data_IF_592661996776
#
_entry.id   IF_592661996776
#
_cell.length_a   1.000
_cell.length_b   1.000
_cell.length_c   1.000
_cell.angle_alpha   90.00
_cell.angle_beta   90.00
_cell.angle_gamma   90.00
#
_symmetry.space_group_name_H-M   'P 1'
#
loop_
_entity.id
_entity.type
_entity.pdbx_description
1 polymer ?
#
# COMPACT_ATOMS: atom_id res chain seq x y z
N UNK A 1 -8.50 -19.23 3.05
CA UNK A 1 -8.13 -18.03 4.21
C UNK A 1 -9.67 -18.02 4.94
N UNK A 2 -9.62 -17.02 6.01
CA UNK A 2 -10.89 -17.23 6.99
C UNK A 2 -11.97 -16.14 6.41
N UNK A 3 -13.05 -17.18 6.18
CA UNK A 3 -14.29 -16.41 5.39
C UNK A 3 -14.72 -14.84 6.61
N UNK A 4 -13.76 -14.50 7.56
CA UNK A 4 -13.97 -13.25 8.38
C UNK A 4 -13.08 -12.16 7.71
N UNK A 5 -12.06 -12.71 7.15
CA UNK A 5 -11.37 -11.77 6.48
C UNK A 5 -12.17 -10.76 5.10
N UNK A 6 -12.41 -9.59 4.90
CA UNK A 6 -12.83 -9.13 4.17
C UNK A 6 -12.18 -7.72 3.56
N UNK A 7 -10.85 -7.78 3.61
CA UNK A 7 -9.82 -6.70 3.15
C UNK A 7 -8.84 -7.24 3.83
N UNK A 8 -7.82 -6.70 2.89
CA UNK A 8 -6.21 -6.82 3.29
C UNK A 8 -5.34 -5.62 2.77
N UNK A 9 -4.91 -5.22 3.99
CA UNK A 9 -3.57 -4.51 3.28
C UNK A 9 -2.46 -5.06 3.73
N UNK A 10 -1.15 -4.86 2.90
CA UNK A 10 0.14 -5.09 3.15
C UNK A 10 1.05 -4.08 2.94
N UNK A 11 1.50 -3.83 3.46
CA UNK A 11 2.61 -2.32 3.90
C UNK A 11 3.83 -3.06 3.92
N UNK A 12 4.21 -2.45 2.32
CA UNK A 12 6.15 -3.12 1.84
C UNK A 12 5.88 -3.99 2.49
N UNK A 13 5.16 -5.02 1.54
CA UNK A 13 5.60 -6.65 1.88
C UNK A 13 6.85 -7.06 1.39
N UNK A 14 7.51 -8.04 2.08
CA UNK A 14 8.89 -8.45 1.73
C UNK A 14 8.42 -9.12 0.18
N UNK A 15 8.17 -10.57 0.91
CA UNK A 15 7.92 -11.67 -0.26
C UNK A 15 6.22 -11.91 0.07
N UNK A 16 5.68 -11.93 -0.79
CA UNK A 16 4.00 -12.76 -1.11
C UNK A 16 3.87 -13.63 -2.22
N UNK A 17 2.95 -14.65 -1.45
CA UNK A 17 2.82 -16.11 -2.71
C UNK A 17 1.49 -15.63 -3.02
N UNK A 18 1.65 -15.02 -4.89
CA UNK A 18 0.46 -15.02 -5.40
C UNK A 18 -0.72 -15.91 -5.41
N UNK A 19 -0.59 -17.28 -5.20
CA UNK A 19 -0.88 -18.49 -4.49
C UNK A 19 -2.14 -18.18 -3.00
N UNK A 20 -1.44 -17.42 -2.49
CA UNK A 20 -2.26 -17.23 -1.65
C UNK A 20 -4.06 -15.95 -1.30
N UNK A 21 -3.47 -15.46 -2.51
CA UNK A 21 -4.33 -14.46 -2.55
C UNK A 21 -5.85 -15.01 -3.01
N UNK A 22 -6.98 -13.75 -2.38
CA UNK A 22 -8.34 -14.62 -2.62
C UNK A 22 -9.05 -13.42 -3.29
N UNK A 23 -10.24 -13.60 -3.72
CA UNK A 23 -10.97 -12.78 -4.40
C UNK A 23 -12.04 -11.55 -3.53
N UNK A 24 -11.07 -10.93 -2.65
CA UNK A 24 -11.85 -10.01 -1.48
C UNK A 24 -10.34 -8.58 -1.89
N UNK A 25 -11.05 -7.08 -1.92
CA UNK A 25 -10.24 -6.19 -1.76
C UNK A 25 -8.42 -6.46 -0.95
N UNK A 26 -8.02 -6.10 -1.97
CA UNK A 26 -6.45 -6.16 -1.37
C UNK A 26 -5.88 -4.66 -2.19
N UNK A 27 -4.99 -4.20 -1.05
CA UNK A 27 -4.11 -3.07 -1.33
C UNK A 27 -2.79 -3.29 -0.89
N UNK A 28 -1.73 -3.35 -2.20
CA UNK A 28 -0.66 -3.45 -1.58
C UNK A 28 0.04 -2.15 -1.90
N UNK A 29 0.74 -1.73 -0.44
CA UNK A 29 1.07 0.24 -0.38
C UNK A 29 3.07 -0.24 0.00
N UNK A 30 3.62 0.11 -0.66
CA UNK A 30 5.18 -0.21 -0.96
C UNK A 30 5.70 1.09 -1.01
N UNK A 31 7.08 1.05 -0.28
CA UNK A 31 8.31 2.04 -0.95
C UNK A 31 8.98 1.95 -2.39
N UNK A 32 9.33 2.79 -2.80
CA UNK A 32 10.35 2.62 -4.12
C UNK A 32 11.37 1.38 -4.12
N UNK A 33 11.28 0.45 -4.92
CA UNK A 33 12.30 -0.20 -5.49
C UNK A 33 13.30 -0.20 -5.70
N UNK A 34 14.50 -0.24 -5.33
CA UNK A 34 15.68 -0.28 -6.20
C UNK A 34 15.98 -1.53 -7.31
N UNK A 35 16.11 -0.49 -8.19
CA UNK A 35 16.43 -2.26 -9.74
C UNK A 35 16.89 -3.24 -9.10
N UNK A 36 16.92 -4.37 -8.82
CA UNK A 36 17.52 -5.75 -8.78
C UNK A 36 16.84 -6.74 -8.98
N UNK A 37 17.50 -7.92 -9.28
CA UNK A 37 16.89 -9.15 -9.44
C UNK A 37 16.27 -9.83 -8.45
N UNK A 38 16.04 -9.53 -7.39
CA UNK A 38 15.08 -9.67 -6.22
C UNK A 38 13.72 -9.17 -6.44
N UNK A 39 14.60 -7.52 -6.25
CA UNK A 39 13.35 -7.04 -7.00
C UNK A 39 12.10 -6.99 -8.02
N UNK A 40 13.09 -7.39 -9.08
CA UNK A 40 12.36 -8.12 -10.23
C UNK A 40 11.11 -9.34 -9.70
N UNK A 41 11.37 -9.64 -9.14
CA UNK A 41 10.49 -11.53 -8.87
C UNK A 41 9.51 -10.45 -7.51
N UNK A 42 10.04 -10.18 -6.75
CA UNK A 42 8.98 -9.15 -5.95
C UNK A 42 8.08 -8.98 -6.45
N UNK A 43 8.17 -7.64 -7.84
CA UNK A 43 7.10 -6.96 -8.28
C UNK A 43 6.32 -7.76 -8.97
N UNK A 44 6.70 -8.87 -9.52
CA UNK A 44 6.16 -10.09 -10.47
C UNK A 44 4.93 -10.66 -9.44
N UNK A 45 5.52 -10.70 -8.20
CA UNK A 45 4.81 -11.76 -7.64
C UNK A 45 3.67 -10.40 -6.79
N UNK A 46 3.93 -9.50 -6.02
CA UNK A 46 3.34 -8.49 -6.02
C UNK A 46 1.81 -8.31 -7.25
N UNK A 47 2.13 -8.27 -8.20
CA UNK A 47 1.63 -7.75 -9.35
C UNK A 47 0.14 -8.82 -9.36
N UNK A 48 0.88 -10.46 -9.93
CA UNK A 48 0.11 -11.55 -9.68
C UNK A 48 -0.76 -11.90 -8.48
N UNK A 49 -0.43 -11.11 -7.13
CA UNK A 49 -1.24 -11.52 -5.69
C UNK A 49 -2.32 -10.38 -5.91
N UNK A 50 -1.93 -9.02 -6.91
CA UNK A 50 -3.10 -8.11 -6.80
C UNK A 50 -3.94 -8.30 -8.28
N UNK A 51 -3.66 -9.27 -9.02
CA UNK A 51 -4.50 -9.80 -9.96
C UNK A 51 -5.53 -10.75 -9.79
N UNK A 52 -5.17 -11.26 -8.18
CA UNK A 52 -6.56 -12.25 -8.20
C UNK A 52 -7.04 -11.76 -7.00
N UNK A 53 -6.96 -10.73 -6.84
CA UNK A 53 -7.97 -10.13 -5.49
C UNK A 53 -8.90 -9.16 -6.69
N UNK A 54 -10.20 -8.63 -5.43
CA UNK A 54 -10.87 -7.95 -6.29
C UNK A 54 -11.69 -6.88 -5.69
N UNK A 55 -11.37 -6.11 -5.26
CA UNK A 55 -10.25 -5.53 -6.68
C UNK A 55 -9.04 -5.38 -5.80
N UNK A 56 -7.30 -5.31 -6.68
CA UNK A 56 -6.39 -5.67 -6.24
C UNK A 56 -5.50 -4.17 -6.71
N UNK A 57 -5.48 -3.32 -5.73
CA UNK A 57 -5.09 -1.65 -5.44
C UNK A 57 -2.91 -2.08 -5.57
N UNK A 58 -2.40 -1.71 -6.74
CA UNK A 58 -1.57 -1.09 -5.84
C UNK A 58 -1.06 0.21 -5.73
N UNK A 59 -0.26 0.63 -4.90
CA UNK A 59 0.73 2.33 -4.25
C UNK A 59 1.64 1.88 -4.17
N UNK A 60 2.42 2.96 -4.56
CA UNK A 60 3.98 3.58 -4.03
C UNK A 60 4.09 4.78 -3.51
N UNK A 61 4.68 4.61 -2.00
CA UNK A 61 4.79 5.82 -1.69
C UNK A 61 5.61 6.89 -2.00
N UNK A 62 5.75 7.50 -2.62
CA UNK A 62 6.77 8.50 -3.35
C UNK A 62 7.96 8.55 -2.47
N UNK A 63 9.18 8.53 -2.60
CA UNK A 63 10.15 9.02 -1.47
C UNK A 63 9.93 8.43 -0.17
N UNK A 64 9.28 7.56 -0.05
CA UNK A 64 9.36 6.81 1.20
C UNK A 64 9.93 5.48 1.65
N UNK A 65 10.17 4.81 2.46
CA UNK A 65 11.36 3.42 2.61
C UNK A 65 10.07 2.57 3.76
N UNK A 66 10.85 1.53 3.93
CA UNK A 66 10.16 0.51 4.98
C UNK A 66 9.86 1.07 6.28
N UNK A 67 10.60 2.09 6.88
CA UNK A 67 10.35 2.83 8.32
C UNK A 67 9.08 3.24 8.34
N UNK A 68 8.63 4.34 6.92
CA UNK A 68 7.20 4.98 7.10
C UNK A 68 6.27 4.08 7.09
N UNK A 69 6.03 3.12 7.06
CA UNK A 69 4.62 1.96 7.07
C UNK A 69 4.79 1.45 8.72
N UNK A 70 5.57 1.92 9.57
CA UNK A 70 5.51 1.95 11.06
C UNK A 70 5.10 3.50 12.10
N UNK A 71 5.13 3.13 12.97
CA UNK A 71 5.21 4.63 13.74
C UNK A 71 7.02 4.80 14.64
N UNK A 72 7.80 4.34 13.83
CA UNK A 72 8.79 4.03 14.31
C UNK A 72 9.66 5.72 14.29
N UNK A 73 9.31 6.38 12.96
CA UNK A 73 9.74 7.65 12.75
C UNK A 73 8.92 8.81 13.60
N UNK A 74 7.75 8.21 14.17
CA UNK A 74 7.09 9.22 15.17
C UNK A 74 7.57 9.28 16.94
N UNK A 75 8.17 7.82 17.15
CA UNK A 75 8.63 7.84 17.98
C UNK A 75 10.25 8.23 18.72
N UNK A 76 11.09 7.82 17.55
CA UNK A 76 12.13 7.91 17.38
C UNK A 76 12.81 9.66 16.53
N UNK A 77 13.21 10.28 17.37
CA UNK A 77 13.39 11.61 16.79
C UNK A 77 13.97 11.58 15.73
N UNK A 78 14.72 10.57 15.13
CA UNK A 78 15.66 10.17 14.38
C UNK A 78 14.90 11.02 12.95
N UNK A 79 14.20 11.79 13.20
CA UNK A 79 13.77 13.10 12.08
C UNK A 79 14.15 13.63 10.89
N UNK A 80 15.83 13.09 10.71
CA UNK A 80 16.76 13.66 9.65
C UNK A 80 16.88 12.45 9.13
N UNK A 81 15.91 11.49 9.33
CA UNK A 81 16.37 10.42 8.29
C UNK A 81 15.29 10.66 6.39
N UNK A 82 14.46 11.22 6.45
CA UNK A 82 14.25 12.14 5.40
C UNK A 82 13.29 13.05 6.07
N UNK A 83 13.43 14.32 5.32
CA UNK A 83 12.33 16.07 5.62
C UNK A 83 11.06 15.54 5.67
N UNK A 84 10.36 14.74 5.42
CA UNK A 84 9.07 14.46 5.06
C UNK A 84 8.54 13.49 5.66
N UNK A 85 9.14 12.70 7.48
CA UNK A 85 8.69 11.19 7.60
C UNK A 85 7.48 11.51 8.22
N UNK A 86 7.00 12.80 8.60
CA UNK A 86 5.56 13.30 9.00
C UNK A 86 4.20 13.10 7.76
N UNK A 87 4.98 13.65 6.72
CA UNK A 87 3.83 13.66 5.62
C UNK A 87 3.76 12.38 4.99
N UNK A 88 5.04 11.54 4.81
CA UNK A 88 4.69 10.02 4.64
C UNK A 88 3.58 9.15 5.11
N UNK A 89 4.04 9.26 6.82
CA UNK A 89 3.05 9.03 7.54
C UNK A 89 1.94 9.17 7.51
N UNK A 90 1.68 9.83 7.30
CA UNK A 90 -0.04 10.71 7.32
C UNK A 90 -0.07 9.95 6.04
N UNK A 91 0.56 10.16 5.02
CA UNK A 91 -0.42 9.56 3.73
C UNK A 91 -0.10 7.66 3.66
N UNK A 92 0.24 7.77 4.36
CA UNK A 92 -0.09 5.85 4.43
C UNK A 92 -1.16 5.68 5.79
N UNK A 93 -1.48 6.54 6.68
CA UNK A 93 -2.53 6.53 7.35
C UNK A 93 -4.08 6.74 6.72
N UNK A 94 -3.71 7.72 5.73
CA UNK A 94 -4.62 8.55 4.95
C UNK A 94 -5.26 7.37 4.05
N UNK A 95 -4.27 6.50 3.20
CA UNK A 95 -4.83 5.52 2.33
C UNK A 95 -5.21 4.34 3.13
N UNK A 96 -4.78 3.85 4.26
CA UNK A 96 -5.47 2.81 5.10
C UNK A 96 -6.68 3.53 5.49
N UNK A 97 -7.22 4.35 6.18
CA UNK A 97 -8.42 4.76 6.38
C UNK A 97 -9.41 4.88 4.93
N UNK A 98 -8.72 5.45 4.05
CA UNK A 98 -9.77 5.39 2.73
C UNK A 98 -9.75 4.24 2.51
N UNK A 99 -8.55 3.35 1.87
CA UNK A 99 -9.29 1.88 1.79
C UNK A 99 -10.20 0.80 2.74
N UNK A 100 -9.99 1.23 3.68
CA UNK A 100 -10.61 -0.11 4.98
C UNK A 100 -12.38 0.70 4.91
N UNK A 101 -12.09 2.15 4.88
CA UNK A 101 -13.33 3.28 5.09
C UNK A 101 -14.27 2.52 3.62
N UNK A 102 -14.09 2.48 2.54
CA UNK A 102 -14.29 1.99 1.13
C UNK A 102 -15.03 0.39 1.37
N UNK A 103 -13.78 -0.58 1.94
CA UNK A 103 -14.67 -1.79 1.65
C UNK A 103 -15.14 -2.48 3.21
N UNK A 104 -14.56 -1.88 3.83
CA UNK A 104 -15.33 -2.20 4.66
C UNK A 104 -16.49 -1.73 6.02
N UNK A 105 -16.58 -0.45 5.54
CA UNK A 105 -17.47 0.78 6.34
C UNK A 105 -18.59 1.11 4.94
N UNK A 106 -18.46 1.04 3.39
CA UNK A 106 -19.13 1.69 2.37
C UNK A 106 -19.04 2.55 2.24
N UNK A 107 -18.06 3.46 3.03
CA UNK A 107 -17.94 4.84 2.26
C UNK A 107 -17.32 5.43 1.05
N UNK A 108 -17.74 6.50 0.72
CA UNK A 108 -17.16 6.59 -0.52
C UNK A 108 -15.96 7.10 -0.85
N UNK A 109 -14.89 6.97 -0.95
CA UNK A 109 -13.14 7.32 -1.31
C UNK A 109 -12.85 7.58 -2.38
N UNK A 110 -12.39 9.06 -2.50
CA UNK A 110 -12.22 9.74 -3.59
C UNK A 110 -10.84 9.20 -4.31
N UNK A 111 -9.67 9.22 -3.32
CA UNK A 111 -8.89 8.14 -3.45
C UNK A 111 -8.84 7.35 -4.61
N UNK A 112 -9.70 5.78 -3.52
CA UNK A 112 -10.21 4.65 -4.57
C UNK A 112 -10.38 4.92 -5.99
N UNK A 113 -11.55 5.58 -5.87
CA UNK A 113 -12.11 6.14 -7.16
C UNK A 113 -12.01 6.54 -8.12
N UNK A 114 -11.18 7.84 -8.09
CA UNK A 114 -10.70 8.69 -9.01
C UNK A 114 -8.99 8.35 -8.58
N UNK A 115 -8.41 8.50 -8.12
CA UNK A 115 -6.79 8.12 -8.16
C UNK A 115 -5.98 9.22 -6.99
N UNK A 116 -4.49 9.05 -7.71
CA UNK A 116 -3.69 9.88 -6.57
C UNK A 116 -3.53 11.02 -6.89
N UNK A 117 -4.04 11.80 -7.97
CA UNK A 117 -4.23 13.10 -8.01
C UNK A 117 -4.00 14.15 -7.29
N UNK A 118 -4.73 13.92 -6.05
CA UNK A 118 -4.67 14.76 -5.31
C UNK A 118 -3.43 14.38 -4.08
N UNK A 119 -2.66 13.58 -4.30
CA UNK A 119 -1.95 13.09 -3.22
C UNK A 119 -0.72 12.57 -3.75
N UNK A 120 0.27 13.70 -3.49
CA UNK A 120 1.56 14.07 -4.34
C UNK A 120 2.68 12.66 -3.50
N UNK A 121 2.38 12.17 -2.76
CA UNK A 121 3.28 11.34 -2.82
C UNK A 121 2.94 9.97 -2.66
N UNK A 122 1.77 10.01 -3.52
CA UNK A 122 1.59 8.62 -3.73
C UNK A 122 1.50 8.62 -5.48
N UNK A 123 1.96 6.82 -5.72
CA UNK A 123 1.74 6.61 -7.52
C UNK A 123 0.94 5.31 -7.41
N UNK A 124 -0.55 5.39 -8.15
CA UNK A 124 -1.22 4.17 -8.04
C UNK A 124 -1.00 3.30 -9.52
N UNK A 125 -0.40 2.07 -9.01
CA UNK A 125 0.18 1.72 -10.22
C UNK A 125 -1.26 0.50 -10.89
N UNK A 126 -1.82 0.39 -10.05
CA UNK A 126 -3.04 -0.46 -10.69
C UNK A 126 -4.63 -0.23 -10.07
N UNK A 127 -5.34 0.10 -10.87
CA UNK A 127 -6.65 0.92 -10.23
C UNK A 127 -7.88 -0.71 -10.59
N UNK A 128 -8.56 -0.24 -9.39
CA UNK A 128 -9.41 -1.81 -9.48
C UNK A 128 -10.19 -1.47 -10.70
#
# INVERSE_FOLDING_TARGET
MDKRVKAIVLNDPGIVRPEDSEAIPVLILKSPHKDSEFTRDRVKWETEFARRAKPGIQMTLVGGNHVNFGDLPLIMDFANVSGDSKALNDTVRTVLREFFGEYLLGKHSELIEKGAANYPLLKIETQP
#
